data_IF_239821603353
#
_entry.id   IF_239821603353
#
_cell.length_a   1.000
_cell.length_b   1.000
_cell.length_c   1.000
_cell.angle_alpha   90.00
_cell.angle_beta   90.00
_cell.angle_gamma   90.00
#
_symmetry.space_group_name_H-M   'P 1'
#
loop_
_entity.id
_entity.type
_entity.pdbx_description
1 polymer ?
#
# COMPACT_ATOMS: atom_id res chain seq x y z
N UNK A 1 -16.46 -0.46 -19.50
CA UNK A 1 -15.65 0.06 -18.00
C UNK A 1 -15.83 -1.47 -17.42
N UNK A 2 -14.28 -1.88 -17.53
CA UNK A 2 -14.18 -2.25 -16.22
C UNK A 2 -12.82 -2.71 -15.55
N UNK A 3 -12.89 -2.27 -14.01
CA UNK A 3 -12.03 -2.25 -13.36
C UNK A 3 -11.64 -3.21 -12.22
N UNK A 4 -10.91 -3.83 -11.78
CA UNK A 4 -9.78 -4.66 -11.05
C UNK A 4 -9.32 -4.19 -10.33
N UNK A 5 -9.34 -4.45 -8.64
CA UNK A 5 -8.82 -4.05 -7.81
C UNK A 5 -7.75 -5.39 -7.56
N UNK A 6 -6.65 -5.02 -6.87
CA UNK A 6 -5.83 -6.02 -6.15
C UNK A 6 -5.03 -5.34 -5.10
N UNK A 7 -5.56 -5.65 -4.01
CA UNK A 7 -4.70 -5.80 -3.03
C UNK A 7 -3.15 -6.30 -2.72
N UNK A 8 -2.27 -5.47 -2.15
CA UNK A 8 -0.79 -5.59 -1.83
C UNK A 8 -1.00 -7.09 -0.87
N UNK A 9 0.28 -7.61 -2.02
CA UNK A 9 0.73 -9.04 -0.65
C UNK A 9 0.87 -8.54 0.72
N UNK A 10 1.77 -9.14 1.66
CA UNK A 10 1.49 -9.31 3.03
C UNK A 10 2.91 -8.42 3.03
N UNK A 11 2.71 -7.11 3.84
CA UNK A 11 3.94 -6.35 4.21
C UNK A 11 4.18 -6.37 5.65
N UNK A 12 5.15 -5.16 5.91
CA UNK A 12 6.02 -5.94 7.04
C UNK A 12 5.40 -4.73 7.62
N UNK A 13 4.43 -3.56 7.34
CA UNK A 13 3.47 -2.64 7.87
C UNK A 13 2.02 -3.06 8.42
N UNK A 14 1.05 -2.53 9.05
CA UNK A 14 0.09 -3.07 9.47
C UNK A 14 -0.11 -3.38 10.80
N UNK A 15 -1.34 -4.30 11.11
CA UNK A 15 -1.48 -5.02 12.23
C UNK A 15 -0.28 -5.60 13.16
N UNK A 16 0.30 -6.11 12.70
CA UNK A 16 1.65 -7.15 12.82
C UNK A 16 3.07 -6.29 12.57
N UNK A 17 3.33 -4.91 12.84
CA UNK A 17 3.94 -3.92 12.83
C UNK A 17 4.23 -3.01 12.50
N UNK A 18 4.74 -1.80 12.33
CA UNK A 18 4.47 -0.49 12.31
C UNK A 18 3.38 -0.01 11.81
N UNK A 19 2.68 0.77 11.76
CA UNK A 19 1.51 1.86 10.77
C UNK A 19 2.54 2.88 10.15
N UNK A 20 2.14 2.64 8.83
CA UNK A 20 3.53 3.07 7.58
C UNK A 20 2.26 3.44 6.24
N UNK A 21 3.06 4.73 5.72
CA UNK A 21 2.69 5.87 5.09
C UNK A 21 4.18 5.52 4.08
N UNK A 22 4.24 6.47 3.20
CA UNK A 22 5.25 6.59 2.19
C UNK A 22 6.79 6.18 2.88
N UNK A 23 6.84 6.73 3.81
CA UNK A 23 8.41 6.61 4.44
C UNK A 23 8.64 5.61 5.12
N UNK A 24 7.74 4.96 5.92
CA UNK A 24 7.70 3.76 7.21
C UNK A 24 7.74 2.70 6.57
N UNK A 25 7.46 2.30 5.15
CA UNK A 25 6.73 1.21 4.61
C UNK A 25 8.47 0.48 3.74
N UNK A 26 8.57 -0.83 4.64
CA UNK A 26 9.47 -1.24 4.23
C UNK A 26 9.36 -2.04 3.03
N UNK A 27 7.90 -2.20 2.21
CA UNK A 27 7.92 -3.12 1.59
C UNK A 27 6.93 -4.33 1.88
N UNK A 28 7.22 -5.30 0.82
CA UNK A 28 6.29 -6.89 1.34
C UNK A 28 7.66 -6.84 2.13
N UNK A 29 7.09 -8.33 2.70
CA UNK A 29 7.36 -9.08 3.35
C UNK A 29 7.87 -10.77 2.43
N UNK A 30 8.40 -11.39 2.73
CA UNK A 30 8.91 -12.54 1.84
C UNK A 30 7.31 -13.12 1.99
N UNK A 31 6.51 -13.65 2.74
CA UNK A 31 4.99 -14.16 2.12
C UNK A 31 4.43 -13.27 1.12
N UNK A 32 4.37 -11.95 1.04
CA UNK A 32 3.58 -10.69 0.26
C UNK A 32 4.25 -11.14 -0.89
N UNK A 33 6.02 -11.25 -1.26
CA UNK A 33 6.10 -11.60 -2.27
C UNK A 33 5.98 -12.75 -3.34
N UNK A 34 5.98 -14.20 -2.10
CA UNK A 34 4.89 -15.07 -2.95
C UNK A 34 4.06 -15.31 -3.03
N UNK A 35 3.25 -14.37 -2.17
CA UNK A 35 1.69 -14.00 -2.93
C UNK A 35 1.72 -13.59 -4.25
N UNK A 36 2.09 -11.75 -4.45
CA UNK A 36 2.18 -11.35 -5.38
C UNK A 36 2.36 -12.46 -6.68
N UNK A 37 3.77 -13.18 -6.51
CA UNK A 37 4.17 -14.43 -7.71
C UNK A 37 3.06 -15.30 -8.17
N UNK A 38 2.73 -15.66 -6.63
CA UNK A 38 1.28 -16.66 -7.21
C UNK A 38 0.79 -15.74 -7.95
N UNK A 39 0.16 -15.02 -7.29
CA UNK A 39 -0.91 -14.32 -8.42
C UNK A 39 -0.36 -13.82 -9.90
N UNK A 40 0.74 -13.48 -10.21
CA UNK A 40 1.52 -13.11 -11.22
C UNK A 40 1.06 -14.28 -12.08
N UNK A 41 1.62 -15.70 -11.45
CA UNK A 41 1.92 -16.70 -12.27
C UNK A 41 0.25 -17.16 -13.21
N UNK A 42 -0.87 -17.01 -11.91
CA UNK A 42 -2.21 -17.12 -11.98
C UNK A 42 -2.84 -16.42 -12.94
N UNK A 43 -2.29 -15.21 -13.23
CA UNK A 43 -2.56 -14.13 -14.04
C UNK A 43 -2.10 -14.59 -15.58
N UNK A 44 -1.42 -14.58 -16.14
CA UNK A 44 -0.24 -15.34 -16.99
C UNK A 44 -1.35 -16.91 -17.43
N UNK A 45 -1.18 -17.75 -16.24
CA UNK A 45 -1.87 -19.23 -16.84
C UNK A 45 -3.18 -18.93 -17.40
N UNK A 46 -3.96 -17.59 -16.94
CA UNK A 46 -5.56 -18.11 -16.93
C UNK A 46 -5.77 -16.76 -18.32
N UNK A 47 -5.50 -16.30 -18.33
CA UNK A 47 -5.70 -14.72 -19.13
C UNK A 47 -6.77 -14.53 -18.99
N UNK A 48 -7.85 -14.59 -17.87
CA UNK A 48 -8.82 -14.29 -17.87
C UNK A 48 -8.81 -12.56 -17.42
N UNK A 49 -8.12 -12.26 -16.81
CA UNK A 49 -7.90 -10.89 -16.54
C UNK A 49 -7.05 -10.19 -17.74
N UNK A 50 -7.82 -9.16 -18.40
CA UNK A 50 -7.27 -8.07 -19.48
C UNK A 50 -7.06 -6.65 -18.63
N UNK A 51 -6.32 -6.39 -18.76
CA UNK A 51 -6.45 -4.89 -18.66
C UNK A 51 -5.40 -3.90 -19.72
N UNK A 52 -5.61 -2.81 -19.90
CA UNK A 52 -5.14 -1.90 -20.86
C UNK A 52 -3.98 -1.32 -19.74
N UNK A 53 -4.39 -0.74 -18.64
CA UNK A 53 -3.31 -0.03 -18.15
C UNK A 53 -2.99 -0.87 -16.14
N UNK A 54 -1.82 -0.63 -15.54
CA UNK A 54 -1.72 -1.09 -13.86
C UNK A 54 -1.29 0.51 -13.80
N UNK A 55 -1.87 0.61 -12.38
CA UNK A 55 -1.24 1.50 -11.74
C UNK A 55 -1.52 1.49 -10.32
N UNK A 56 -0.96 1.87 -9.82
CA UNK A 56 -0.89 1.73 -8.14
C UNK A 56 -0.76 2.87 -6.76
N UNK A 57 -1.07 3.07 -5.51
CA UNK A 57 -0.64 3.99 -4.85
C UNK A 57 1.05 3.88 -4.77
N UNK A 58 1.70 5.50 -4.88
CA UNK A 58 2.57 5.37 -3.99
C UNK A 58 3.46 4.90 -3.09
N UNK A 59 2.66 3.74 -2.59
CA UNK A 59 2.75 3.44 -1.19
C UNK A 59 3.71 1.98 -1.57
N UNK A 60 5.29 1.76 -0.87
CA UNK A 60 6.20 1.00 -1.31
C UNK A 60 5.40 -0.40 -1.35
N UNK A 61 4.74 -0.91 -0.54
CA UNK A 61 4.19 -2.15 -1.18
C UNK A 61 3.49 -2.96 -1.79
N UNK A 62 2.57 -1.27 -2.26
CA UNK A 62 1.58 -1.34 -3.37
C UNK A 62 2.14 -1.42 -4.75
N UNK A 63 3.66 -0.51 -4.81
CA UNK A 63 4.55 -0.54 -5.93
C UNK A 63 5.16 -1.94 -5.83
N UNK A 64 5.60 -2.80 -5.14
CA UNK A 64 6.50 -3.72 -5.24
C UNK A 64 5.10 -5.08 -5.16
N UNK A 65 4.04 -5.00 -4.95
CA UNK A 65 2.81 -5.87 -5.85
C UNK A 65 3.01 -5.52 -7.16
N UNK A 66 2.77 -4.32 -7.53
CA UNK A 66 2.61 -3.94 -8.96
C UNK A 66 3.50 -4.74 -10.02
N UNK A 67 4.86 -4.28 -9.64
CA UNK A 67 5.95 -4.46 -10.34
C UNK A 67 6.20 -6.19 -10.39
N UNK A 68 5.43 -7.13 -9.11
CA UNK A 68 6.15 -8.35 -9.58
C UNK A 68 4.79 -8.75 -10.13
N UNK A 69 3.36 -8.38 -10.51
CA UNK A 69 2.42 -8.84 -10.86
C UNK A 69 2.05 -8.17 -12.74
N UNK A 70 2.72 -7.06 -12.73
CA UNK A 70 2.74 -6.52 -14.43
C UNK A 70 3.30 -7.92 -15.22
N UNK A 71 4.19 -8.46 -14.89
CA UNK A 71 4.82 -9.49 -16.46
C UNK A 71 3.28 -10.41 -16.64
N UNK A 72 2.46 -10.83 -15.20
CA UNK A 72 1.88 -12.04 -15.59
C UNK A 72 0.56 -11.44 -16.35
N UNK A 73 0.34 -9.92 -16.61
CA UNK A 73 -0.77 -9.10 -17.19
C UNK A 73 -0.06 -8.45 -18.64
N UNK A 74 1.42 -8.97 -19.06
CA UNK A 74 2.18 -8.32 -19.90
C UNK A 74 2.30 -7.01 -20.01
N UNK A 75 2.05 -6.22 -19.04
CA UNK A 75 2.34 -4.71 -18.92
C UNK A 75 3.62 -4.17 -18.09
N UNK A 76 3.94 -2.88 -17.86
CA UNK A 76 4.72 -2.29 -17.22
C UNK A 76 3.64 -1.06 -16.37
N UNK A 77 3.72 -1.20 -14.87
CA UNK A 77 3.14 -0.16 -14.16
C UNK A 77 3.18 1.25 -14.83
N UNK A 78 2.09 1.59 -15.28
CA UNK A 78 2.35 2.61 -15.65
C UNK A 78 2.03 4.35 -15.34
N UNK A 79 1.58 4.61 -14.03
CA UNK A 79 1.95 5.56 -12.79
C UNK A 79 1.70 4.74 -11.40
N UNK A 80 2.23 5.90 -10.17
CA UNK A 80 2.01 5.76 -9.21
C UNK A 80 1.13 6.61 -8.66
N UNK A 81 -0.10 6.58 -7.99
CA UNK A 81 -1.12 7.72 -7.72
C UNK A 81 -1.03 7.72 -6.24
N UNK A 82 -1.47 8.91 -5.54
CA UNK A 82 -1.21 9.13 -3.88
C UNK A 82 -2.33 8.95 -3.57
N UNK A 83 -3.61 9.12 -4.60
CA UNK A 83 -5.00 9.18 -4.38
C UNK A 83 -5.78 7.34 -3.83
N UNK A 84 -4.69 6.56 -4.72
CA UNK A 84 -5.28 5.72 -4.08
C UNK A 84 -4.02 4.52 -3.03
N UNK A 85 -3.77 5.59 -2.12
CA UNK A 85 -3.22 5.25 -0.75
C UNK A 85 -3.90 4.77 -0.05
N UNK A 86 -3.27 3.90 0.73
CA UNK A 86 -4.28 3.65 2.09
C UNK A 86 -4.43 5.02 2.86
N UNK A 87 -4.84 5.69 4.21
CA UNK A 87 -5.30 6.41 4.81
C UNK A 87 -4.09 7.16 4.78
N UNK A 88 -3.95 8.30 4.88
CA UNK A 88 -2.56 9.05 4.92
C UNK A 88 -2.08 9.37 6.59
N UNK A 89 -1.30 8.19 7.03
CA UNK A 89 -0.71 8.41 8.72
C UNK A 89 -0.10 9.44 9.23
N UNK A 90 0.30 10.66 8.40
CA UNK A 90 0.71 11.77 8.61
C UNK A 90 2.34 11.69 9.86
N UNK A 91 2.27 12.12 10.90
CA UNK A 91 2.91 12.00 11.98
C UNK A 91 3.50 10.23 12.48
N UNK A 92 2.39 9.56 12.25
CA UNK A 92 2.51 8.39 12.72
C UNK A 92 3.24 7.40 11.64
N UNK A 93 3.49 7.83 10.48
CA UNK A 93 4.35 6.84 9.47
C UNK A 93 5.52 6.48 10.17
N UNK A 94 5.93 5.20 10.35
CA UNK A 94 6.68 4.39 10.82
C UNK A 94 6.69 4.14 12.37
N UNK A 95 5.45 4.93 12.71
CA UNK A 95 5.11 4.32 14.43
C UNK A 95 4.73 3.13 14.97
N UNK A 96 4.92 2.53 15.73
CA UNK A 96 4.63 1.36 16.07
C UNK A 96 2.68 1.79 16.77
N UNK A 97 1.98 0.82 16.88
CA UNK A 97 0.77 1.04 17.54
C UNK A 97 0.58 1.25 18.71
N UNK A 98 1.44 1.01 19.62
CA UNK A 98 1.55 0.88 20.95
C UNK A 98 1.70 2.89 21.78
N UNK A 99 3.10 2.98 20.52
CA UNK A 99 3.13 4.70 20.41
C UNK A 99 2.10 5.44 20.54
N UNK A 100 1.52 5.07 18.93
CA UNK A 100 0.06 5.54 18.54
C UNK A 100 -1.01 6.03 19.67
N UNK A 101 -1.21 5.09 20.45
CA UNK A 101 -2.29 4.96 21.60
C UNK A 101 -1.28 6.22 22.49
N UNK A 102 -0.31 5.78 22.30
CA UNK A 102 0.03 7.00 23.61
C UNK A 102 -0.07 8.22 23.05
N UNK A 103 0.31 9.02 21.79
CA UNK A 103 0.11 10.22 21.24
C UNK A 103 -0.75 10.63 20.99
N UNK A 104 -1.48 9.92 19.97
CA UNK A 104 -2.84 10.17 19.48
C UNK A 104 -4.14 9.56 20.31
N UNK A 105 -5.30 10.41 19.92
CA UNK A 105 -6.78 9.87 20.92
C UNK A 105 -7.10 8.93 19.75
N UNK A 106 -7.27 7.81 20.36
CA UNK A 106 -8.19 6.81 19.35
C UNK A 106 -9.38 6.97 18.96
N UNK A 107 -9.33 6.82 18.04
CA UNK A 107 -10.75 6.64 17.06
C UNK A 107 -11.51 5.60 16.45
N UNK A 108 -12.47 5.59 16.13
CA UNK A 108 -13.09 4.54 15.41
C UNK A 108 -13.01 4.67 13.89
N UNK A 109 -11.82 4.02 12.95
CA UNK A 109 -11.66 4.07 12.12
C UNK A 109 -12.30 4.30 10.84
N UNK A 110 -13.84 3.17 11.10
CA UNK A 110 -14.83 2.86 10.31
C UNK A 110 -16.06 3.46 10.59
N UNK A 111 -16.22 3.87 11.88
CA UNK A 111 -17.19 5.00 11.93
C UNK A 111 -17.18 6.74 11.71
N UNK A 112 -15.20 6.79 11.26
CA UNK A 112 -14.95 8.16 11.16
C UNK A 112 -13.71 8.06 10.22
N UNK A 113 -14.23 7.78 8.66
CA UNK A 113 -13.37 7.62 7.56
C UNK A 113 -12.58 8.64 7.23
N UNK A 114 -13.03 9.78 7.50
CA UNK A 114 -12.49 11.44 7.26
C UNK A 114 -11.48 12.12 8.39
N UNK A 115 -11.74 11.49 9.37
CA UNK A 115 -10.89 11.96 10.27
C UNK A 115 -9.45 11.79 10.21
N UNK A 116 -8.60 12.85 10.46
CA UNK A 116 -7.05 12.62 10.32
C UNK A 116 -6.22 11.87 10.80
N UNK A 117 -6.11 10.75 10.57
CA UNK A 117 -5.21 9.64 11.72
C UNK A 117 -4.10 10.08 12.33
N UNK A 118 -3.00 10.84 11.83
CA UNK A 118 -2.54 11.90 12.86
C UNK A 118 -2.35 13.18 11.92
N UNK A 119 -1.59 14.29 12.61
CA UNK A 119 -1.39 15.26 11.88
C UNK A 119 -0.31 15.15 10.71
N UNK A 120 -0.54 16.35 9.64
CA UNK A 120 0.32 15.99 8.80
C UNK A 120 1.76 16.05 8.89
N UNK A 121 2.86 15.47 8.31
CA UNK A 121 4.10 15.27 8.15
C UNK A 121 4.30 17.16 8.09
N UNK A 122 5.19 17.50 8.48
CA UNK A 122 6.05 19.28 8.47
C UNK A 122 7.11 18.46 6.56
N UNK A 123 6.58 19.00 6.12
CA UNK A 123 7.51 19.14 4.93
C UNK A 123 8.81 19.40 5.35
N UNK A 124 9.90 18.42 5.08
CA UNK A 124 11.23 18.75 5.58
C UNK A 124 12.28 19.73 4.91
N UNK A 125 12.50 20.51 6.07
CA UNK A 125 13.26 22.06 5.65
C UNK A 125 13.99 21.02 4.82
N UNK A 126 14.26 22.32 3.24
CA UNK A 126 15.37 22.40 2.44
C UNK A 126 16.74 22.51 3.22
N UNK A 127 17.21 22.22 3.42
CA UNK A 127 18.47 22.35 4.28
C UNK A 127 20.04 22.73 2.95
#
# INVERSE_FOLDING_TARGET
>A
MRLILIRHGEAHAGFTGPIAGPRGCAGLTDLGRRQARALRDHLAATGRVRADVLISSVLPRAIETAQIIAPGLGLEVAAHDCDLCEVHTGEADGVDWAEWNQRFAPFDMEAEPERVFAPLLRPATAD
#
